data_IF_836553974006
#
_entry.id   IF_836553974006
#
_cell.length_a   1.000
_cell.length_b   1.000
_cell.length_c   1.000
_cell.angle_alpha   90.00
_cell.angle_beta   90.00
_cell.angle_gamma   90.00
#
_symmetry.space_group_name_H-M   'P 1'
#
loop_
_entity.id
_entity.type
_entity.pdbx_description
1 polymer ?
#
# COMPACT_ATOMS: atom_id res chain seq x y z
N UNK A 1 -5.33 5.56 -12.04
CA UNK A 1 -4.76 5.15 -12.83
C UNK A 1 -5.77 3.65 -13.44
N UNK A 2 -5.11 3.64 -14.65
CA UNK A 2 -5.66 2.48 -15.09
C UNK A 2 -5.37 1.32 -15.30
N UNK A 3 -5.62 0.00 -14.88
CA UNK A 3 -5.67 -0.90 -14.32
C UNK A 3 -4.76 -2.11 -15.42
N UNK A 4 -4.78 -0.96 -16.54
CA UNK A 4 -3.84 -1.68 -17.47
C UNK A 4 -2.62 -1.08 -17.79
N UNK A 5 -2.26 0.22 -17.35
CA UNK A 5 -1.33 0.85 -17.55
C UNK A 5 -0.15 0.84 -16.25
N UNK A 6 0.34 -0.73 -16.06
CA UNK A 6 1.69 -1.32 -14.93
C UNK A 6 2.72 -1.51 -16.31
N UNK A 7 3.38 -1.88 -15.08
CA UNK A 7 5.15 -2.13 -16.07
C UNK A 7 5.72 -3.44 -14.87
N UNK A 8 6.10 -4.48 -15.70
CA UNK A 8 7.41 -5.21 -14.65
C UNK A 8 8.68 -4.76 -13.81
N UNK A 9 9.18 -4.87 -13.03
CA UNK A 9 10.76 -4.53 -12.71
C UNK A 9 11.39 -4.73 -13.78
N UNK A 10 12.32 -4.25 -13.96
CA UNK A 10 13.94 -4.26 -14.44
C UNK A 10 14.66 -5.67 -14.35
N UNK A 11 13.62 -6.86 -14.30
CA UNK A 11 14.45 -8.04 -13.90
C UNK A 11 14.68 -8.70 -15.34
N UNK A 12 15.75 -9.63 -15.16
CA UNK A 12 17.17 -10.15 -15.95
C UNK A 12 16.33 -11.83 -16.84
N UNK A 13 15.57 -12.36 -15.75
CA UNK A 13 15.01 -13.85 -15.57
C UNK A 13 13.38 -13.04 -15.89
N UNK A 14 13.03 -12.83 -16.48
CA UNK A 14 11.51 -12.47 -17.34
C UNK A 14 11.75 -13.85 -18.13
N UNK A 15 10.58 -14.45 -18.30
CA UNK A 15 10.59 -15.63 -19.39
C UNK A 15 10.19 -15.50 -20.71
N UNK A 16 10.85 -15.78 -21.83
CA UNK A 16 10.16 -14.93 -23.18
C UNK A 16 8.84 -15.40 -23.65
N UNK A 17 8.57 -14.65 -24.30
CA UNK A 17 6.77 -14.69 -24.47
C UNK A 17 6.05 -13.90 -23.33
N UNK A 18 6.39 -13.10 -22.41
CA UNK A 18 5.40 -12.67 -21.24
C UNK A 18 5.65 -10.99 -21.56
N UNK A 19 4.38 -10.83 -21.36
CA UNK A 19 4.51 -8.87 -21.27
C UNK A 19 5.15 -8.40 -19.95
N UNK A 20 5.91 -7.25 -20.38
CA UNK A 20 6.85 -6.66 -19.67
C UNK A 20 5.86 -5.43 -19.16
N UNK A 21 5.19 -5.18 -19.56
CA UNK A 21 3.90 -3.80 -19.30
C UNK A 21 2.50 -3.99 -20.03
N UNK A 22 1.83 -2.94 -19.38
CA UNK A 22 0.27 -3.00 -19.86
C UNK A 22 -0.19 -2.44 -20.90
N UNK A 23 -1.20 -2.53 -21.41
CA UNK A 23 -1.86 -2.24 -22.96
C UNK A 23 -1.48 -0.56 -22.62
N UNK A 24 -1.55 0.17 -21.79
CA UNK A 24 -1.75 1.67 -21.89
C UNK A 24 -0.36 2.13 -21.09
N UNK A 25 0.99 1.49 -20.88
CA UNK A 25 1.65 2.03 -20.39
C UNK A 25 2.27 2.89 -21.30
N UNK A 26 2.89 2.92 -22.64
CA UNK A 26 3.07 3.48 -23.74
C UNK A 26 2.39 4.33 -23.86
N UNK A 27 0.94 4.42 -23.83
CA UNK A 27 0.43 5.59 -24.23
C UNK A 27 0.18 6.64 -22.72
N UNK A 28 0.53 6.12 -22.04
CA UNK A 28 0.85 6.93 -20.80
C UNK A 28 2.01 7.83 -20.53
N UNK A 29 3.02 6.86 -21.51
CA UNK A 29 4.26 7.41 -21.52
C UNK A 29 4.67 8.41 -22.35
N UNK A 30 3.78 7.91 -23.88
CA UNK A 30 4.14 9.20 -24.56
C UNK A 30 3.57 10.43 -24.64
N UNK A 31 1.91 10.60 -23.80
CA UNK A 31 1.17 11.34 -23.38
C UNK A 31 2.00 12.05 -22.13
N UNK A 32 2.83 11.44 -20.66
CA UNK A 32 3.55 12.33 -19.75
C UNK A 32 4.67 12.96 -20.52
N UNK A 33 4.82 14.97 -20.15
CA UNK A 33 6.26 15.15 -20.25
C UNK A 33 7.37 15.11 -20.16
N UNK A 34 7.06 14.11 -18.85
CA UNK A 34 8.77 13.16 -18.64
C UNK A 34 8.59 11.73 -19.23
N UNK A 35 7.90 11.49 -20.23
CA UNK A 35 7.86 9.99 -20.61
C UNK A 35 9.26 9.80 -20.65
N UNK A 36 10.02 10.53 -21.47
CA UNK A 36 11.52 10.45 -21.71
C UNK A 36 12.74 10.07 -20.60
N UNK A 37 11.87 10.13 -19.40
CA UNK A 37 12.68 9.80 -18.12
C UNK A 37 12.32 8.54 -17.57
N UNK A 38 11.23 7.59 -18.35
CA UNK A 38 10.27 6.51 -17.90
C UNK A 38 11.87 5.24 -17.73
N UNK A 39 12.24 4.24 -17.73
CA UNK A 39 13.33 3.47 -17.76
C UNK A 39 12.81 2.05 -17.39
N UNK A 40 12.61 1.00 -18.13
CA UNK A 40 12.33 -0.39 -18.11
C UNK A 40 12.33 -0.42 -16.10
N UNK A 41 11.25 -0.95 -15.71
CA UNK A 41 10.79 -1.08 -14.30
C UNK A 41 10.34 0.30 -13.81
N UNK A 42 9.97 1.15 -14.51
CA UNK A 42 9.49 2.50 -13.72
C UNK A 42 8.66 3.15 -14.58
N UNK A 43 8.10 4.52 -13.81
CA UNK A 43 7.42 5.49 -14.58
C UNK A 43 7.15 6.71 -13.39
N UNK A 44 6.80 7.63 -14.24
CA UNK A 44 6.48 9.02 -13.39
C UNK A 44 5.61 9.55 -13.24
N UNK A 45 5.08 9.44 -11.96
CA UNK A 45 3.83 10.04 -11.39
C UNK A 45 3.48 11.51 -11.17
N UNK A 46 2.25 12.08 -12.41
CA UNK A 46 2.39 12.96 -12.25
C UNK A 46 0.81 13.82 -11.75
N UNK A 47 1.14 14.63 -10.77
CA UNK A 47 -0.10 14.99 -9.51
C UNK A 47 -0.30 16.35 -9.78
N UNK A 48 -1.22 16.91 -10.31
CA UNK A 48 -1.73 18.40 -10.67
C UNK A 48 -1.37 18.78 -9.59
N UNK A 49 -2.20 18.36 -8.32
CA UNK A 49 -2.98 19.01 -6.99
C UNK A 49 -4.21 19.95 -7.58
N UNK A 50 -4.95 20.19 -8.22
CA UNK A 50 -5.58 20.90 -8.80
C UNK A 50 -7.05 20.52 -7.96
N UNK A 51 -7.31 19.77 -7.18
CA UNK A 51 -8.24 19.32 -5.93
C UNK A 51 -8.25 20.20 -4.58
N UNK A 52 -9.18 20.09 -4.17
CA UNK A 52 -9.20 20.75 -2.72
C UNK A 52 -8.69 19.97 -1.87
N UNK A 53 -8.20 21.34 -0.80
CA UNK A 53 -7.09 20.95 -0.09
C UNK A 53 -7.66 19.50 0.58
N UNK A 54 -6.90 18.60 1.43
CA UNK A 54 -7.41 17.01 1.72
C UNK A 54 -6.14 16.54 2.61
N UNK A 55 -6.52 15.56 3.12
CA UNK A 55 -5.74 14.60 3.99
C UNK A 55 -5.72 13.10 2.59
N UNK A 56 -4.66 12.93 2.02
CA UNK A 56 -4.70 12.23 0.92
C UNK A 56 -3.39 11.22 1.47
N UNK A 57 -3.53 10.07 1.32
CA UNK A 57 -2.14 9.36 0.89
C UNK A 57 -1.74 8.45 -0.15
N UNK A 58 -0.56 7.70 -0.39
CA UNK A 58 0.35 7.29 -1.54
C UNK A 58 0.32 5.66 -0.70
N UNK A 59 0.29 4.68 -1.42
CA UNK A 59 0.45 3.36 -0.66
C UNK A 59 0.69 2.21 -2.07
N UNK A 60 1.67 1.33 -2.16
CA UNK A 60 1.74 0.38 -3.03
C UNK A 60 0.36 -0.37 -3.53
N UNK A 61 0.28 -0.19 -4.39
CA UNK A 61 -0.61 -1.12 -5.46
C UNK A 61 0.06 -1.59 -6.40
N UNK A 62 0.86 -2.62 -6.08
CA UNK A 62 1.15 -3.59 -6.95
C UNK A 62 0.23 -5.23 -7.10
N UNK A 63 -0.09 -4.92 -8.63
CA UNK A 63 -1.50 -6.03 -8.35
C UNK A 63 -0.47 -7.18 -8.01
N UNK A 64 -2.02 -7.85 -7.68
CA UNK A 64 -1.70 -9.13 -7.01
C UNK A 64 -0.62 -9.16 -5.29
N UNK A 65 -0.06 -7.99 -4.80
CA UNK A 65 0.83 -7.53 -4.05
C UNK A 65 0.39 -6.71 -3.12
N UNK A 66 -0.89 -6.13 -3.06
CA UNK A 66 -1.25 -4.91 -2.45
C UNK A 66 -0.84 -5.26 -0.86
N UNK A 67 -1.45 -5.95 -0.40
CA UNK A 67 -1.68 -6.52 0.76
C UNK A 67 -0.03 -6.68 1.64
N UNK A 68 0.69 -7.70 1.05
CA UNK A 68 2.03 -7.70 1.35
C UNK A 68 2.58 -6.41 1.43
N UNK A 69 2.64 -6.16 0.40
CA UNK A 69 3.58 -4.32 0.26
C UNK A 69 2.82 -3.19 1.56
N UNK A 70 1.40 -3.19 1.69
CA UNK A 70 1.36 -2.60 2.21
C UNK A 70 1.50 -2.64 3.68
N UNK A 71 1.39 -3.99 3.83
CA UNK A 71 1.95 -4.33 5.18
C UNK A 71 3.30 -4.39 5.44
N UNK A 72 4.12 -4.99 4.81
CA UNK A 72 5.86 -4.21 5.27
C UNK A 72 6.03 -2.88 4.91
N UNK A 73 4.85 -1.56 5.07
CA UNK A 73 5.32 -0.40 5.18
C UNK A 73 5.13 0.83 4.66
N UNK A 74 5.37 0.07 2.94
CA UNK A 74 5.39 1.34 2.04
C UNK A 74 3.55 2.23 1.77
N UNK A 75 3.31 2.80 3.22
CA UNK A 75 2.07 3.87 2.86
C UNK A 75 2.39 5.38 3.89
N UNK A 76 2.02 6.62 3.10
CA UNK A 76 2.82 7.51 3.84
C UNK A 76 1.46 8.74 3.15
N UNK A 77 1.07 9.90 4.27
CA UNK A 77 0.25 10.57 3.59
C UNK A 77 0.98 11.92 2.58
N UNK A 78 0.03 12.12 2.35
CA UNK A 78 -0.02 13.43 1.24
C UNK A 78 -0.68 14.37 1.62
N UNK A 79 -0.54 15.55 1.91
CA UNK A 79 -1.22 16.42 2.82
C UNK A 79 -0.99 17.47 1.51
N UNK A 80 -2.80 17.48 0.81
CA UNK A 80 -2.93 19.26 0.43
C UNK A 80 -3.31 20.30 0.62
N UNK A 81 -2.29 20.89 0.58
CA UNK A 81 -2.79 23.05 1.73
C UNK A 81 -2.87 23.81 0.91
N UNK A 82 -4.08 24.79 0.87
CA UNK A 82 -4.13 26.05 0.43
C UNK A 82 -5.02 25.65 -1.04
N UNK A 83 -5.00 27.12 -1.47
CA UNK A 83 -6.06 27.03 -3.14
C UNK A 83 -7.90 27.53 -2.04
N UNK A 84 -8.82 28.08 -2.72
CA UNK A 84 -9.92 28.84 -2.57
C UNK A 84 -10.48 28.17 -1.32
N UNK A 85 -10.46 26.51 -1.82
CA UNK A 85 -11.38 25.57 -0.67
C UNK A 85 -10.60 25.26 0.87
N UNK A 86 -9.33 25.93 0.78
CA UNK A 86 -8.69 25.35 2.13
C UNK A 86 -9.68 26.48 3.63
N UNK A 87 -9.23 26.58 4.87
CA UNK A 87 -9.45 26.98 5.79
C UNK A 87 -8.06 28.36 5.60
N UNK A 88 -8.79 29.04 6.43
CA UNK A 88 -7.67 30.59 6.53
C UNK A 88 -6.93 30.22 7.31
N UNK A 89 -5.31 30.69 7.29
CA UNK A 89 -4.79 30.72 8.45
C UNK A 89 -5.09 31.37 9.79
N UNK A 90 -4.50 30.42 10.92
CA UNK A 90 -5.08 29.94 12.36
C UNK A 90 -6.12 29.82 12.47
N UNK A 91 -7.55 28.89 11.65
CA UNK A 91 -8.23 28.02 11.59
C UNK A 91 -7.96 27.01 12.41
N UNK A 92 -6.68 26.38 11.80
CA UNK A 92 -6.80 25.09 12.09
C UNK A 92 -5.20 24.72 13.28
N UNK A 93 -5.20 24.27 14.40
CA UNK A 93 -3.98 23.82 14.93
C UNK A 93 -2.48 23.83 13.99
N UNK A 94 -1.77 24.38 14.05
CA UNK A 94 -0.21 24.96 13.54
C UNK A 94 1.02 25.59 14.55
N UNK A 95 1.80 25.35 14.02
CA UNK A 95 2.28 25.16 12.62
C UNK A 95 2.28 23.50 12.61
N UNK A 96 2.02 23.29 11.44
CA UNK A 96 2.26 22.19 10.39
C UNK A 96 3.51 21.71 9.84
N UNK A 97 3.74 20.62 10.12
CA UNK A 97 5.10 20.21 9.18
C UNK A 97 5.92 20.86 8.14
N UNK A 98 6.79 21.32 8.08
CA UNK A 98 7.30 21.99 6.51
C UNK A 98 8.39 21.11 6.03
N UNK A 99 8.88 21.58 4.73
CA UNK A 99 10.24 21.25 4.26
C UNK A 99 11.17 22.10 4.67
N UNK A 100 12.01 21.19 5.27
CA UNK A 100 12.79 22.00 5.46
C UNK A 100 12.76 22.29 7.64
N UNK A 101 12.19 21.98 8.04
CA UNK A 101 11.85 22.42 9.17
C UNK A 101 13.09 21.96 10.31
N UNK A 102 13.54 22.64 11.46
CA UNK A 102 14.36 22.06 12.12
C UNK A 102 13.52 20.75 12.57
N UNK A 103 14.88 20.00 13.23
CA UNK A 103 14.12 18.25 13.67
C UNK A 103 13.59 18.71 14.72
N UNK A 104 13.55 19.19 15.85
CA UNK A 104 13.30 19.82 16.93
C UNK A 104 11.85 20.90 16.98
N UNK A 105 11.44 21.00 15.62
CA UNK A 105 10.45 21.69 15.70
C UNK A 105 9.13 21.26 16.07
N UNK A 106 7.98 22.39 16.92
CA UNK A 106 6.78 21.70 17.45
C UNK A 106 5.76 22.01 16.70
N UNK A 107 4.92 21.01 16.21
CA UNK A 107 4.26 21.13 15.44
C UNK A 107 2.64 20.71 16.19
N UNK A 108 1.43 21.30 15.79
CA UNK A 108 -0.16 21.30 16.19
C UNK A 108 -1.12 20.07 15.32
N UNK A 109 -0.66 20.51 14.17
CA UNK A 109 -0.81 19.42 12.75
C UNK A 109 -0.65 18.18 13.22
N UNK A 110 -0.68 16.99 13.52
CA UNK A 110 -0.42 15.75 13.75
C UNK A 110 -0.68 15.09 13.27
N UNK A 111 -0.61 14.45 12.16
CA UNK A 111 -1.05 12.84 11.15
C UNK A 111 -1.06 11.97 11.68
N UNK A 112 -2.03 11.22 12.34
CA UNK A 112 -2.15 10.13 12.64
C UNK A 112 -2.50 8.49 11.92
N UNK A 113 -1.50 7.76 11.50
CA UNK A 113 -2.06 6.67 10.60
C UNK A 113 -1.75 5.35 11.50
N UNK A 114 -2.98 4.40 11.50
CA UNK A 114 -3.21 3.72 12.29
C UNK A 114 -3.74 2.58 11.90
N UNK A 115 -2.50 1.63 11.90
CA UNK A 115 -2.19 0.22 11.61
C UNK A 115 -2.37 -1.00 12.40
N UNK A 116 -2.72 -2.12 12.19
CA UNK A 116 -2.53 -3.69 12.92
C UNK A 116 -1.11 -4.31 12.34
N UNK A 117 -0.45 -4.80 13.35
CA UNK A 117 0.19 -5.61 13.31
C UNK A 117 0.67 -6.52 13.86
N UNK A 118 1.21 -8.10 13.71
CA UNK A 118 1.69 -8.93 14.60
C UNK A 118 3.18 -9.32 14.38
N UNK A 119 3.82 -9.83 15.31
CA UNK A 119 5.26 -9.90 15.41
C UNK A 119 5.77 -11.26 15.69
N UNK A 120 6.42 -11.87 15.19
CA UNK A 120 7.31 -13.09 16.06
C UNK A 120 8.00 -12.77 16.99
N UNK A 121 8.27 -13.79 17.77
CA UNK A 121 9.19 -13.46 19.11
C UNK A 121 10.17 -12.98 18.81
N UNK A 122 11.01 -12.93 17.57
CA UNK A 122 12.19 -12.13 17.27
C UNK A 122 12.10 -10.68 16.47
N UNK A 123 10.84 -10.24 16.67
CA UNK A 123 10.40 -8.99 16.52
C UNK A 123 10.32 -8.75 14.83
N UNK A 124 10.58 -9.66 14.44
CA UNK A 124 10.08 -9.80 12.52
C UNK A 124 8.61 -9.54 12.30
N UNK A 125 7.73 -9.22 11.44
CA UNK A 125 6.77 -8.87 11.05
C UNK A 125 5.96 -10.37 10.51
N UNK A 126 5.01 -10.20 11.60
CA UNK A 126 4.65 -11.71 11.03
C UNK A 126 3.26 -11.58 10.20
N UNK A 127 3.06 -12.33 9.12
CA UNK A 127 1.99 -12.14 8.05
C UNK A 127 1.46 -13.74 7.45
N UNK A 128 0.20 -14.17 7.82
CA UNK A 128 -0.33 -15.43 7.00
C UNK A 128 -0.10 -15.79 5.67
N UNK A 129 0.60 -16.94 6.14
CA UNK A 129 1.00 -17.52 4.14
C UNK A 129 0.42 -18.77 4.05
N UNK A 130 -0.68 -19.25 4.91
CA UNK A 130 -2.06 -20.15 4.33
C UNK A 130 -3.45 -19.76 5.18
N UNK A 131 -4.18 -20.18 3.63
CA UNK A 131 -5.82 -20.38 4.28
C UNK A 131 -6.27 -20.88 5.39
N UNK A 132 -5.19 -21.91 6.21
CA UNK A 132 -5.79 -22.57 7.08
C UNK A 132 -5.35 -21.98 8.63
N UNK A 133 -4.63 -20.85 8.96
CA UNK A 133 -4.30 -19.79 9.60
C UNK A 133 -5.86 -18.96 9.55
N UNK A 134 -6.39 -18.13 8.82
CA UNK A 134 -7.72 -18.00 8.38
C UNK A 134 -8.80 -18.95 8.96
N UNK A 135 -8.55 -19.99 8.91
CA UNK A 135 -9.97 -21.51 9.34
C UNK A 135 -9.26 -22.04 10.93
N UNK A 136 -8.82 -21.22 11.34
CA UNK A 136 -7.93 -21.94 12.60
C UNK A 136 -7.79 -23.43 13.22
N UNK A 137 -6.80 -24.22 11.57
CA UNK A 137 -6.72 -25.30 11.77
C UNK A 137 -5.20 -25.37 11.44
N UNK A 138 -4.59 -26.67 11.69
CA UNK A 138 -3.53 -26.95 10.89
C UNK A 138 -3.55 -26.98 9.70
N UNK A 139 -2.11 -26.53 8.70
CA UNK A 139 -2.57 -27.38 6.96
C UNK A 139 -2.92 -28.87 6.49
N UNK A 140 -2.54 -29.79 7.07
CA UNK A 140 -3.24 -30.80 6.53
C UNK A 140 -4.83 -30.70 6.99
N UNK A 141 -5.49 -30.24 8.31
CA UNK A 141 -6.42 -30.29 8.74
C UNK A 141 -7.20 -29.79 7.92
N UNK A 142 -7.30 -28.84 7.04
CA UNK A 142 -7.83 -27.91 6.01
C UNK A 142 -8.67 -28.66 4.77
N UNK A 143 -9.96 -28.76 5.05
CA UNK A 143 -10.69 -29.67 4.17
C UNK A 143 -11.68 -29.19 3.59
N UNK A 144 -10.85 -28.43 2.55
CA UNK A 144 -11.42 -27.03 1.10
C UNK A 144 -10.89 -27.51 0.02
N UNK A 145 -11.35 -27.52 -1.14
CA UNK A 145 -10.71 -27.59 -2.16
C UNK A 145 -9.67 -26.45 -2.97
N UNK A 146 -8.92 -26.61 -2.93
CA UNK A 146 -7.69 -25.21 -3.31
C UNK A 146 -7.69 -25.24 -4.56
N UNK A 147 -7.47 -24.04 -5.02
CA UNK A 147 -7.03 -24.18 -6.49
C UNK A 147 -5.58 -24.91 -6.96
N UNK A 148 -5.65 -25.32 -8.12
CA UNK A 148 -6.82 -25.95 -9.29
C UNK A 148 -7.77 -27.33 -8.47
N UNK A 149 -7.86 -27.57 -7.74
CA UNK A 149 -8.87 -28.76 -7.44
C UNK A 149 -10.02 -28.35 -7.63
N UNK A 150 -11.23 -29.03 -7.56
CA UNK A 150 -11.97 -29.57 -7.78
C UNK A 150 -12.96 -29.47 -6.98
N UNK A 151 -14.46 -28.33 -7.07
CA UNK A 151 -15.44 -28.76 -5.94
C UNK A 151 -15.86 -29.98 -6.01
N UNK A 152 -17.36 -30.15 -5.24
CA UNK A 152 -18.03 -31.01 -5.08
C UNK A 152 -19.14 -31.15 -6.15
N UNK A 153 -18.83 -30.14 -6.82
CA UNK A 153 -19.87 -29.69 -8.43
C UNK A 153 -19.50 -30.66 -9.35
N UNK A 154 -18.02 -30.35 -9.11
CA UNK A 154 -17.19 -30.90 -10.38
C UNK A 154 -16.15 -29.34 -11.31
N UNK A 155 -16.53 -28.17 -10.18
CA UNK A 155 -16.11 -26.87 -11.12
C UNK A 155 -14.89 -26.88 -10.28
N UNK A 156 -14.03 -26.03 -10.91
CA UNK A 156 -12.91 -25.82 -10.50
C UNK A 156 -12.93 -25.10 -9.19
N UNK A 157 -12.13 -25.30 -8.02
CA UNK A 157 -12.01 -24.14 -6.70
C UNK A 157 -11.42 -22.63 -7.22
N UNK A 158 -12.28 -21.38 -6.91
CA UNK A 158 -11.56 -20.24 -6.58
C UNK A 158 -11.08 -19.98 -5.70
N UNK A 159 -10.42 -21.05 -5.03
CA UNK A 159 -10.08 -20.91 -3.59
C UNK A 159 -8.67 -20.64 -3.47
N UNK A 160 -7.88 -19.56 -3.31
CA UNK A 160 -6.29 -19.36 -3.62
C UNK A 160 -5.75 -20.02 -1.84
N UNK A 161 -4.44 -21.15 -1.87
CA UNK A 161 -4.15 -21.54 -1.16
C UNK A 161 -3.20 -20.65 0.06
N UNK A 162 -2.94 -19.54 -0.52
CA UNK A 162 -1.86 -18.54 0.01
C UNK A 162 -2.52 -17.23 0.55
N UNK A 163 -3.97 -17.25 0.05
CA UNK A 163 -4.50 -15.96 0.15
C UNK A 163 -5.18 -16.26 1.57
N UNK A 164 -5.17 -15.13 2.39
CA UNK A 164 -6.06 -15.58 3.56
C UNK A 164 -7.42 -14.29 2.87
N UNK A 165 -8.53 -14.29 3.29
CA UNK A 165 -9.65 -13.43 3.49
C UNK A 165 -9.46 -12.21 3.95
N UNK A 166 -9.09 -11.69 5.21
CA UNK A 166 -8.96 -10.80 5.77
C UNK A 166 -7.62 -11.53 7.31
N UNK A 167 -7.01 -10.47 7.50
CA UNK A 167 -5.79 -10.56 8.83
C UNK A 167 -6.36 -8.99 9.82
N UNK A 168 -6.43 -9.73 10.85
CA UNK A 168 -6.27 -8.62 11.72
C UNK A 168 -5.02 -8.91 12.95
N UNK A 169 -4.46 -8.21 13.04
CA UNK A 169 -2.98 -8.25 13.76
C UNK A 169 -3.36 -8.01 15.01
N UNK A 170 -2.84 -8.25 16.38
CA UNK A 170 -2.78 -8.25 17.64
C UNK A 170 -2.34 -7.04 18.33
N UNK A 171 -1.21 -6.35 17.52
CA UNK A 171 -0.61 -4.94 17.85
C UNK A 171 -0.92 -3.72 16.99
N UNK A 172 -1.80 -2.74 17.92
CA UNK A 172 -1.81 -1.64 17.31
C UNK A 172 -0.67 -0.70 17.12
N UNK A 173 -0.25 -0.16 15.70
CA UNK A 173 0.63 0.70 15.74
C UNK A 173 0.36 1.94 15.14
N UNK A 174 0.67 3.11 15.31
CA UNK A 174 0.45 4.42 15.27
C UNK A 174 1.61 5.35 14.89
N UNK A 175 1.89 5.67 13.70
CA UNK A 175 3.13 6.00 13.00
C UNK A 175 4.22 5.62 13.04
N UNK A 176 4.06 3.94 12.67
CA UNK A 176 5.33 2.66 12.72
C UNK A 176 5.64 2.53 14.45
N UNK A 177 4.98 3.07 15.38
CA UNK A 177 5.73 2.63 17.07
C UNK A 177 4.38 1.88 17.47
N UNK A 178 4.54 0.93 18.13
CA UNK A 178 3.62 -0.05 19.01
C UNK A 178 3.13 0.89 19.98
N UNK A 179 1.74 0.93 19.90
CA UNK A 179 0.97 1.49 21.36
C UNK A 179 1.90 2.89 21.67
N UNK A 180 1.95 3.82 20.72
CA UNK A 180 2.52 5.13 21.68
C UNK A 180 1.86 5.86 22.32
N UNK A 181 2.23 6.69 22.99
CA UNK A 181 1.68 8.06 23.52
C UNK A 181 2.52 9.37 23.65
N UNK A 182 1.76 10.05 23.20
CA UNK A 182 2.17 11.62 22.79
C UNK A 182 1.85 12.51 24.12
N UNK A 183 2.71 12.96 24.58
CA UNK A 183 2.57 14.49 25.82
C UNK A 183 2.03 15.84 25.04
N UNK A 184 0.81 15.88 25.15
CA UNK A 184 0.56 17.10 24.90
C UNK A 184 0.33 18.31 25.95
N UNK A 185 0.27 19.74 25.82
CA UNK A 185 -0.18 20.67 26.65
C UNK A 185 -1.17 20.85 27.26
#
# INVERSE_FOLDING_TARGET
>A
GYPEAWWLPAAKDIPEGYATEGRFYDEFKASSPYGRSWQPGSAVFEYPNDQHAMTSWFHDHSLGMTRLNVYAGPAGFFLLRGGDNDLPDGVLPGPAPQLGDAPDAKYYEIPIAIQDRSFNEDGSLFYPDSRAFFEGVEPDELQIPLMPELTASGAPSDVAPIWVPEFFGDTMVVNGRTWPYLEVE
#
